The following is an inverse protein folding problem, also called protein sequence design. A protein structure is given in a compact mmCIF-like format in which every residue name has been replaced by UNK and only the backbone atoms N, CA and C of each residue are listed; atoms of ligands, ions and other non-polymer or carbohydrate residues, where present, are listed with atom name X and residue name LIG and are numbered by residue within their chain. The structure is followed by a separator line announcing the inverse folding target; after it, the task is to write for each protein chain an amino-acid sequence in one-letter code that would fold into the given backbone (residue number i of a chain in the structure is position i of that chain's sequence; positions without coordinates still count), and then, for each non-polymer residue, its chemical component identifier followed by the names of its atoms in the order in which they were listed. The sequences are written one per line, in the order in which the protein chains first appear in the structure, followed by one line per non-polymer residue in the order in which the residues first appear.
data_IF_716348241401
#
_entry.id   IF_716348241401
#
_cell.length_a   1.000
_cell.length_b   1.000
_cell.length_c   1.000
_cell.angle_alpha   90.00
_cell.angle_beta   90.00
_cell.angle_gamma   90.00
#
_symmetry.space_group_name_H-M   'P 1'
#
loop_
_entity.id
_entity.type
_entity.pdbx_description
1 polymer ?
#
# COMPACT_ATOMS: atom_id res chain seq x y z
N UNK A 1 -14.94 -36.41 -6.63
CA UNK A 1 -13.95 -35.05 -6.25
C UNK A 1 -14.72 -33.76 -5.58
N UNK A 2 -14.80 -33.06 -4.60
CA UNK A 2 -15.55 -32.14 -4.05
C UNK A 2 -15.21 -30.65 -4.83
N UNK A 3 -16.25 -30.50 -6.16
CA UNK A 3 -16.02 -29.33 -6.28
C UNK A 3 -16.30 -27.94 -5.69
N UNK A 4 -16.26 -26.63 -5.71
CA UNK A 4 -16.59 -25.73 -5.30
C UNK A 4 -16.37 -24.48 -6.06
N UNK A 5 -17.30 -23.27 -5.87
CA UNK A 5 -17.96 -22.36 -6.66
C UNK A 5 -16.28 -20.95 -6.26
N UNK A 6 -15.81 -20.46 -6.72
CA UNK A 6 -14.90 -19.45 -6.46
C UNK A 6 -15.72 -17.90 -6.26
N UNK A 7 -15.72 -16.85 -5.13
CA UNK A 7 -16.65 -16.15 -4.94
C UNK A 7 -16.44 -14.54 -6.30
N UNK A 8 -14.93 -15.17 -6.55
CA UNK A 8 -14.66 -14.15 -7.64
C UNK A 8 -14.85 -14.60 -8.90
N UNK A 9 -14.43 -15.83 -9.79
CA UNK A 9 -14.61 -15.75 -11.38
C UNK A 9 -16.17 -16.59 -11.16
N UNK A 10 -16.66 -17.15 -10.10
CA UNK A 10 -18.11 -17.88 -10.32
C UNK A 10 -17.64 -19.34 -10.88
N UNK A 11 -16.46 -19.51 -11.19
CA UNK A 11 -16.28 -20.66 -12.08
C UNK A 11 -16.43 -22.09 -11.12
N UNK A 12 -17.04 -23.16 -11.16
CA UNK A 12 -16.96 -24.21 -10.36
C UNK A 12 -15.65 -25.10 -10.54
N UNK A 13 -14.17 -25.46 -9.68
CA UNK A 13 -13.43 -25.75 -9.80
C UNK A 13 -12.73 -26.90 -8.88
N UNK A 14 -12.09 -27.59 -8.50
CA UNK A 14 -11.93 -28.60 -7.69
C UNK A 14 -10.95 -28.42 -6.54
N UNK A 15 -11.68 -28.66 -5.11
CA UNK A 15 -11.30 -27.92 -4.37
C UNK A 15 -9.81 -27.66 -4.04
N UNK A 16 -9.09 -28.43 -4.60
CA UNK A 16 -7.22 -28.47 -4.30
C UNK A 16 -7.05 -27.43 -5.43
N UNK A 17 -7.64 -26.47 -6.03
CA UNK A 17 -7.66 -25.20 -6.81
C UNK A 17 -8.12 -23.94 -6.36
N UNK A 18 -7.75 -24.27 -4.72
CA UNK A 18 -8.26 -23.20 -3.81
C UNK A 18 -7.38 -23.05 -2.32
N UNK A 19 -6.61 -21.49 -2.39
CA UNK A 19 -6.24 -20.98 -1.52
C UNK A 19 -6.41 -20.33 -0.42
N UNK A 20 -5.88 -20.34 1.18
CA UNK A 20 -6.21 -19.07 1.64
C UNK A 20 -5.87 -17.79 1.19
N UNK A 21 -7.10 -16.86 1.78
CA UNK A 21 -6.77 -15.34 1.01
C UNK A 21 -7.15 -15.01 2.51
N UNK A 22 -6.24 -14.24 2.74
CA UNK A 22 -6.75 -13.02 3.56
C UNK A 22 -8.05 -11.83 3.00
N UNK A 23 -8.84 -11.57 3.95
CA UNK A 23 -9.69 -10.89 3.61
C UNK A 23 -8.62 -9.49 3.35
N UNK A 24 -8.41 -8.95 4.57
CA UNK A 24 -7.32 -7.93 4.65
C UNK A 24 -5.83 -7.98 4.51
N UNK A 25 -4.91 -7.91 3.40
CA UNK A 25 -3.89 -8.33 3.69
C UNK A 25 -2.95 -8.46 4.33
N UNK A 26 -2.31 -10.23 4.44
CA UNK A 26 -1.30 -9.70 5.81
C UNK A 26 -0.74 -9.15 5.93
N UNK A 27 0.07 -8.28 4.74
CA UNK A 27 0.78 -7.57 4.82
C UNK A 27 0.51 -5.97 5.57
N UNK A 28 -0.88 -6.38 5.75
CA UNK A 28 -1.37 -5.03 6.73
C UNK A 28 -2.11 -5.52 8.04
N UNK A 29 -1.52 -6.84 8.18
CA UNK A 29 -2.19 -7.48 10.16
C UNK A 29 -3.12 -7.79 9.80
N UNK A 30 -3.89 -8.29 8.71
CA UNK A 30 -4.92 -8.88 8.23
C UNK A 30 -4.99 -10.54 8.95
N UNK A 31 -5.80 -10.60 9.65
CA UNK A 31 -5.85 -11.88 10.19
C UNK A 31 -6.90 -13.16 9.58
N UNK A 32 -8.01 -12.50 9.48
CA UNK A 32 -9.17 -12.99 8.39
C UNK A 32 -8.81 -13.64 7.56
N UNK A 33 -9.56 -15.28 7.10
CA UNK A 33 -9.25 -16.14 6.28
C UNK A 33 -10.33 -16.84 5.64
N UNK A 34 -10.02 -17.24 4.33
CA UNK A 34 -11.65 -17.32 3.90
C UNK A 34 -10.67 -18.74 2.61
N UNK A 35 -11.50 -19.44 2.28
CA UNK A 35 -11.06 -20.56 1.64
C UNK A 35 -11.80 -20.87 0.10
N UNK A 36 -12.56 -19.92 -0.11
CA UNK A 36 -13.43 -19.69 -1.14
C UNK A 36 -13.00 -19.12 -2.47
N UNK A 37 -11.83 -18.76 -2.82
CA UNK A 37 -10.69 -17.86 -3.62
C UNK A 37 -10.24 -18.81 -3.99
N UNK A 38 -10.33 -19.24 -5.33
CA UNK A 38 -9.46 -20.19 -6.53
C UNK A 38 -7.79 -19.27 -6.52
N UNK A 39 -6.89 -20.30 -6.49
CA UNK A 39 -5.62 -19.91 -6.46
C UNK A 39 -5.13 -18.76 -7.79
N UNK A 40 -5.80 -18.85 -8.92
CA UNK A 40 -5.66 -17.79 -9.96
C UNK A 40 -6.16 -16.23 -9.65
N UNK A 41 -7.62 -16.55 -8.92
CA UNK A 41 -7.67 -15.34 -8.43
C UNK A 41 -7.29 -14.82 -7.88
N UNK A 42 -6.74 -15.26 -6.70
CA UNK A 42 -5.99 -14.75 -5.59
C UNK A 42 -4.52 -14.40 -5.79
N UNK A 43 -4.33 -15.46 -6.62
CA UNK A 43 -2.55 -14.67 -7.37
C UNK A 43 -3.02 -13.19 -8.03
N UNK A 44 -3.77 -13.14 -8.87
CA UNK A 44 -3.80 -11.90 -9.71
C UNK A 44 -4.55 -10.78 -8.60
N UNK A 45 -5.28 -11.07 -7.96
CA UNK A 45 -5.74 -10.26 -7.15
C UNK A 45 -4.50 -9.60 -6.12
N UNK A 46 -3.64 -10.91 -5.34
CA UNK A 46 -2.28 -10.04 -4.53
C UNK A 46 -1.31 -9.58 -5.32
N UNK A 47 -1.20 -9.10 -6.80
CA UNK A 47 -0.58 -8.67 -8.06
C UNK A 47 -1.18 -7.28 -8.12
N UNK A 48 -2.46 -7.22 -8.53
CA UNK A 48 -2.86 -6.19 -8.81
C UNK A 48 -3.69 -5.30 -7.83
N UNK A 49 -3.95 -6.00 -6.89
CA UNK A 49 -5.01 -5.39 -5.75
C UNK A 49 -4.39 -5.53 -4.76
N UNK A 50 -3.76 -6.20 -3.98
CA UNK A 50 -3.51 -6.04 -2.87
C UNK A 50 -1.50 -5.33 -2.55
N UNK A 51 -1.42 -5.10 -3.60
CA UNK A 51 0.00 -4.33 -3.71
C UNK A 51 -0.17 -2.94 -3.65
N UNK A 52 -1.03 -2.39 -4.27
CA UNK A 52 -1.52 -1.04 -4.44
C UNK A 52 -1.72 -0.62 -3.13
N UNK A 53 -2.66 -1.56 -2.59
CA UNK A 53 -2.84 -1.11 -1.45
C UNK A 53 -1.73 -1.07 0.00
N UNK A 54 -0.89 -2.23 -0.05
CA UNK A 54 -0.01 -2.29 1.00
C UNK A 54 1.40 -1.21 0.57
N UNK A 55 1.46 -0.94 -0.44
CA UNK A 55 2.13 -0.43 -1.00
C UNK A 55 2.14 1.62 -0.86
N UNK A 56 1.08 1.59 -0.99
CA UNK A 56 0.55 3.25 -0.65
C UNK A 56 0.99 4.02 0.28
N UNK A 57 1.78 4.82 0.04
CA UNK A 57 2.92 5.49 1.36
C UNK A 57 1.84 5.86 2.37
N UNK A 58 0.71 5.92 2.84
CA UNK A 58 0.02 6.21 3.87
C UNK A 58 0.02 4.75 5.10
N UNK A 59 -0.48 3.46 4.20
CA UNK A 59 0.20 2.06 4.76
C UNK A 59 1.49 1.83 4.74
N UNK A 60 2.29 2.27 4.39
CA UNK A 60 3.88 1.98 4.25
C UNK A 60 4.04 2.99 5.52
N UNK A 61 3.68 4.11 5.99
CA UNK A 61 3.45 4.57 7.09
C UNK A 61 3.33 3.68 8.56
N UNK A 62 1.93 3.45 8.12
CA UNK A 62 0.86 2.66 9.36
C UNK A 62 2.07 1.15 9.40
N UNK A 63 2.47 0.37 8.57
CA UNK A 63 3.32 -0.85 8.74
C UNK A 63 4.21 -0.32 9.36
N UNK A 64 5.16 0.44 9.28
CA UNK A 64 6.57 1.27 9.93
C UNK A 64 5.83 1.46 11.48
N UNK A 65 5.21 2.20 11.48
CA UNK A 65 4.87 2.40 13.18
C UNK A 65 4.11 1.49 13.70
N UNK A 66 3.53 0.57 13.04
CA UNK A 66 3.09 -1.11 13.95
C UNK A 66 3.97 -2.33 13.66
N UNK A 67 4.94 -2.03 13.20
CA UNK A 67 5.94 -3.17 12.84
C UNK A 67 5.98 -3.65 12.15
N UNK A 68 4.83 -4.21 11.38
CA UNK A 68 4.06 -5.23 9.95
C UNK A 68 5.01 -5.55 9.18
N UNK A 69 5.49 -6.73 9.30
CA UNK A 69 6.26 -6.89 8.34
C UNK A 69 5.73 -7.77 7.16
N UNK A 70 4.71 -8.47 6.73
CA UNK A 70 4.23 -9.21 6.12
C UNK A 70 4.96 -10.42 5.99
N UNK A 71 4.59 -11.79 4.60
CA UNK A 71 5.26 -12.54 4.03
C UNK A 71 6.64 -12.49 4.27
N UNK A 72 7.29 -11.22 3.64
CA UNK A 72 8.79 -10.80 3.29
C UNK A 72 9.74 -11.18 4.92
N UNK A 73 8.47 -11.10 6.09
CA UNK A 73 9.94 -10.71 7.16
C UNK A 73 10.59 -9.29 6.95
N UNK A 74 10.05 -8.32 6.36
CA UNK A 74 10.70 -6.38 6.24
C UNK A 74 9.40 -5.79 6.12
N UNK A 75 9.82 -4.82 6.86
CA UNK A 75 9.19 -3.83 6.87
C UNK A 75 9.53 -2.50 6.28
N UNK A 76 8.25 -2.36 5.20
CA UNK A 76 8.61 -1.29 3.69
C UNK A 76 9.64 -0.27 4.74
N UNK A 77 10.07 0.28 3.47
CA UNK A 77 10.14 2.40 3.77
C UNK A 77 9.65 3.15 3.54
N UNK A 78 8.99 3.99 3.94
CA UNK A 78 7.93 5.12 3.85
C UNK A 78 8.02 5.62 2.51
N UNK A 79 9.19 6.25 2.16
CA UNK A 79 9.52 6.34 0.92
C UNK A 79 11.30 5.67 0.19
N UNK A 80 10.11 5.28 -0.93
CA UNK A 80 10.81 4.04 -1.46
C UNK A 80 11.80 4.84 -2.63
N UNK A 81 10.75 5.58 -3.23
CA UNK A 81 11.97 6.28 -4.24
C UNK A 81 12.76 7.51 -3.54
N UNK A 82 14.36 7.54 -4.44
CA UNK A 82 15.10 8.43 -3.74
C UNK A 82 14.76 9.66 -5.04
N UNK A 83 14.74 10.87 -4.49
CA UNK A 83 14.75 12.11 -4.63
C UNK A 83 15.91 12.76 -5.19
N UNK A 84 15.71 13.99 -6.16
CA UNK A 84 17.00 14.76 -6.80
C UNK A 84 16.39 15.93 -6.02
N UNK A 85 18.21 16.45 -5.50
CA UNK A 85 17.70 18.45 -5.23
C UNK A 85 18.14 18.84 -6.37
N UNK A 86 17.95 20.20 -6.61
CA UNK A 86 18.14 21.67 -7.03
C UNK A 86 19.69 21.26 -8.37
N UNK A 87 20.46 20.47 -7.54
CA UNK A 87 22.06 20.09 -8.22
C UNK A 87 21.80 18.56 -8.94
N UNK A 88 20.70 18.46 -9.17
CA UNK A 88 20.79 17.13 -9.25
C UNK A 88 21.27 15.93 -8.18
N UNK A 89 22.00 15.93 -7.52
CA UNK A 89 22.13 14.69 -6.51
C UNK A 89 21.11 13.91 -5.93
N UNK A 90 21.30 12.88 -5.80
CA UNK A 90 20.56 11.75 -5.39
C UNK A 90 20.33 11.91 -4.17
N UNK A 91 19.09 11.67 -3.24
CA UNK A 91 19.13 11.56 -1.75
C UNK A 91 18.13 10.26 -1.65
N UNK A 92 18.51 10.00 -0.40
CA UNK A 92 18.08 8.84 -0.29
C UNK A 92 17.19 8.98 0.80
N UNK A 93 15.78 8.93 1.41
CA UNK A 93 15.08 9.58 2.51
C UNK A 93 14.93 7.67 3.19
N UNK A 94 15.46 7.62 4.61
CA UNK A 94 15.26 6.80 5.45
C UNK A 94 14.34 7.13 6.99
N UNK A 95 14.08 5.93 7.52
CA UNK A 95 13.70 6.08 8.42
C UNK A 95 14.28 5.61 9.48
N UNK A 96 14.66 6.32 10.71
CA UNK A 96 15.35 5.92 11.71
C UNK A 96 14.51 4.33 12.27
N UNK A 97 14.61 3.94 13.76
CA UNK A 97 14.03 3.24 14.87
C UNK A 97 13.18 4.18 15.39
N UNK A 98 13.24 5.10 15.33
CA UNK A 98 11.67 6.39 16.26
C UNK A 98 11.55 6.71 15.19
N UNK A 99 11.07 6.07 14.09
CA UNK A 99 10.28 6.87 12.71
C UNK A 99 10.87 8.46 12.12
N UNK A 100 11.99 9.12 12.80
CA UNK A 100 12.59 9.96 12.02
C UNK A 100 13.04 10.34 10.74
N UNK A 101 12.64 10.78 9.99
CA UNK A 101 13.17 10.86 8.94
C UNK A 101 15.08 11.05 8.90
N UNK A 102 15.18 10.53 7.80
CA UNK A 102 16.90 10.52 8.11
C UNK A 102 17.61 10.62 6.43
N UNK A 103 18.01 11.85 6.28
CA UNK A 103 18.50 12.27 4.86
C UNK A 103 19.55 11.76 4.54
N UNK A 104 19.77 10.86 3.37
CA UNK A 104 21.20 10.52 2.83
C UNK A 104 21.20 10.94 1.76
N UNK A 105 22.22 12.00 1.16
CA UNK A 105 22.92 12.00 0.15
C UNK A 105 24.13 11.60 -0.23
N UNK A 106 23.61 11.24 -1.78
CA UNK A 106 25.08 10.57 -2.45
C UNK A 106 26.07 11.72 -2.57
N UNK A 107 26.97 11.50 -2.29
CA UNK A 107 28.79 12.41 -2.46
C UNK A 107 28.46 12.79 -3.80
N UNK A 108 28.70 14.46 -3.63
CA UNK A 108 28.95 15.10 -4.93
C UNK A 108 30.49 14.75 -5.93
N UNK A 109 30.33 14.25 -6.80
CA UNK A 109 31.86 13.78 -7.58
C UNK A 109 32.03 14.87 -8.47
N UNK A 110 32.93 15.29 -8.26
CA UNK A 110 33.43 16.30 -9.06
C UNK A 110 35.20 16.09 -9.87
N UNK A 111 35.19 15.75 -10.98
CA UNK A 111 36.58 15.33 -11.82
C UNK A 111 37.12 17.41 -11.85
N UNK A 112 38.82 17.13 -11.36
CA UNK A 112 39.31 18.46 -11.42
C UNK A 112 40.04 18.24 -12.70
N UNK A 113 40.36 17.25 -12.91
CA UNK A 113 41.28 16.18 -14.44
C UNK A 113 40.99 15.04 -14.52
N UNK A 114 41.78 14.44 -15.32
CA UNK A 114 41.47 12.78 -16.02
C UNK A 114 41.93 12.50 -14.53
N UNK A 115 42.52 12.41 -13.85
CA UNK A 115 43.39 11.82 -12.35
C UNK A 115 42.78 12.01 -11.12
N UNK A 116 42.46 13.28 -11.39
CA UNK A 116 41.98 13.98 -9.69
C UNK A 116 40.65 13.67 -9.64
N UNK A 117 39.79 13.13 -9.11
CA UNK A 117 38.76 13.37 -8.50
C UNK A 117 38.19 13.93 -6.99
N UNK A 118 37.59 14.64 -7.05
CA UNK A 118 37.07 15.51 -5.79
C UNK A 118 35.40 14.76 -5.43
N UNK A 119 35.47 14.50 -4.06
CA UNK A 119 34.28 13.78 -3.41
C UNK A 119 33.95 15.12 -1.77
N UNK A 120 32.83 15.45 -2.30
CA UNK A 120 31.87 15.97 -1.36
C UNK A 120 31.16 14.86 -0.14
N UNK A 121 31.26 14.77 0.91
CA UNK A 121 30.58 14.02 1.65
C UNK A 121 29.35 14.52 2.70
N UNK A 122 28.45 14.61 3.11
CA UNK A 122 27.84 14.64 4.00
C UNK A 122 28.31 14.63 5.56
N UNK A 123 28.60 15.40 6.03
CA UNK A 123 28.97 15.09 7.55
C UNK A 123 28.41 14.22 8.18
N UNK A 124 29.53 13.29 9.09
CA UNK A 124 29.10 12.14 10.08
C UNK A 124 28.79 10.89 8.97
N UNK A 125 29.24 10.56 7.49
CA UNK A 125 28.84 9.91 6.23
C UNK A 125 30.06 8.45 7.00
N UNK A 126 29.24 7.90 7.63
CA UNK A 126 30.31 6.49 7.93
C UNK A 126 30.52 5.44 7.17
N UNK A 127 30.01 5.99 5.64
CA UNK A 127 30.45 5.06 4.52
C UNK A 127 31.51 5.23 3.80
N UNK A 128 32.09 6.77 3.85
CA UNK A 128 32.89 7.20 2.99
C UNK A 128 33.91 6.80 2.88
N UNK A 129 34.84 6.14 3.26
CA UNK A 129 36.07 4.68 3.05
C UNK A 129 35.50 3.67 2.43
N UNK A 130 34.45 3.44 2.49
CA UNK A 130 34.06 2.38 1.78
C UNK A 130 33.58 2.50 0.51
N UNK A 131 33.40 3.61 0.04
CA UNK A 131 32.83 4.24 -1.31
C UNK A 131 34.07 4.80 -2.26
N UNK A 132 35.12 5.83 -1.34
CA UNK A 132 36.25 6.17 -1.71
C UNK A 132 36.82 4.56 -2.52
N UNK A 133 37.16 3.82 -1.34
CA UNK A 133 38.13 2.40 -2.06
C UNK A 133 37.51 2.13 -2.75
N UNK A 134 35.64 1.70 -3.08
CA UNK A 134 35.47 0.89 -3.87
C UNK A 134 35.76 1.92 -5.53
N UNK A 135 35.75 3.00 -5.37
CA UNK A 135 36.22 3.77 -6.25
C UNK A 135 37.72 3.81 -7.19
N UNK A 136 38.84 3.59 -5.97
CA UNK A 136 39.75 3.49 -6.36
C UNK A 136 39.93 2.01 -7.08
N UNK A 137 39.43 1.01 -6.16
CA UNK A 137 39.27 -0.63 -7.06
C UNK A 137 39.15 -0.14 -8.59
N UNK A 138 37.76 0.53 -8.55
CA UNK A 138 37.22 0.51 -10.11
C UNK A 138 37.99 1.38 -11.65
N UNK A 139 38.78 2.11 -10.60
CA UNK A 139 39.92 2.74 -11.59
C UNK A 139 41.07 2.07 -11.80
N UNK A 140 41.56 1.44 -11.02
CA UNK A 140 42.80 0.27 -11.06
C UNK A 140 42.17 -0.56 -11.62
N UNK A 141 41.36 -0.99 -12.03
CA UNK A 141 40.74 -2.10 -12.62
C UNK A 141 40.43 -1.89 -14.16
N UNK A 142 40.34 -0.39 -14.38
CA UNK A 142 40.59 -0.08 -15.63
C UNK A 142 41.62 1.13 -15.87
N UNK A 143 43.08 0.53 -15.56
CA UNK A 143 44.56 1.04 -15.81
C UNK A 143 44.65 2.37 -15.25
N UNK A 144 44.07 2.75 -14.68
CA UNK A 144 43.68 4.45 -14.11
C UNK A 144 44.22 4.66 -12.50
N UNK A 145 44.63 5.28 -12.19
CA UNK A 145 45.08 6.07 -11.15
C UNK A 145 44.44 6.96 -10.58
N UNK A 146 44.17 7.23 -9.61
CA UNK A 146 42.76 8.20 -9.48
C UNK A 146 42.74 8.51 -8.08
N UNK A 147 43.67 10.00 -8.02
CA UNK A 147 43.86 10.84 -6.47
C UNK A 147 42.56 11.04 -5.81
N UNK A 148 41.86 10.88 -5.05
CA UNK A 148 40.46 11.23 -4.43
C UNK A 148 41.16 12.07 -3.35
N UNK A 149 40.34 13.21 -3.64
CA UNK A 149 40.33 14.41 -2.49
C UNK A 149 39.07 14.89 -1.85
N UNK A 150 39.03 14.34 -0.32
CA UNK A 150 37.91 14.06 0.23
C UNK A 150 37.78 15.89 0.45
N UNK A 151 36.53 16.47 0.80
CA UNK A 151 36.20 17.89 1.38
C UNK A 151 34.75 17.29 2.12
N UNK A 152 35.03 17.69 3.61
CA UNK A 152 33.33 18.04 4.33
C UNK A 152 32.92 18.77 4.21
N UNK A 153 31.61 18.38 3.60
CA UNK A 153 30.10 19.68 4.17
C UNK A 153 29.49 19.48 2.45
N UNK A 154 28.33 18.71 2.82
CA UNK A 154 27.42 19.30 1.67
C UNK A 154 26.22 19.46 3.23
N UNK A 155 25.97 20.98 2.57
CA UNK A 155 24.96 21.74 3.20
C UNK A 155 23.64 20.56 2.78
N UNK A 156 22.35 20.35 3.41
CA UNK A 156 21.22 20.22 3.51
C UNK A 156 20.81 20.60 2.32
N UNK A 157 20.28 20.46 1.38
CA UNK A 157 19.23 21.10 0.81
C UNK A 157 18.26 21.59 1.17
N UNK A 158 17.50 23.13 0.80
CA UNK A 158 16.45 23.72 1.30
C UNK A 158 14.80 23.00 1.10
N UNK A 159 15.30 22.16 -0.19
CA UNK A 159 14.01 21.51 -0.48
C UNK A 159 14.09 20.10 -1.48
N UNK A 160 13.22 19.63 -1.09
CA UNK A 160 13.05 17.85 -1.52
C UNK A 160 12.20 17.77 -2.16
N UNK A 161 11.76 17.03 -3.41
CA UNK A 161 10.81 16.75 -4.14
C UNK A 161 10.98 15.52 -4.52
N UNK A 162 9.81 14.54 -4.16
CA UNK A 162 9.54 13.31 -4.35
C UNK A 162 8.16 13.63 -5.61
N UNK A 163 8.34 12.04 -6.20
CA UNK A 163 7.94 11.98 -7.32
C UNK A 163 7.42 10.19 -6.82
N UNK A 164 5.65 9.85 -6.55
CA UNK A 164 4.76 8.84 -6.55
C UNK A 164 4.12 8.66 -7.14
N UNK A 165 3.97 7.68 -8.02
CA UNK A 165 2.97 7.08 -8.92
C UNK A 165 2.26 6.02 -8.00
N UNK A 166 0.23 6.16 -8.08
CA UNK A 166 -0.71 6.06 -7.10
C UNK A 166 -1.66 5.54 -8.11
N UNK A 167 -1.69 4.24 -8.58
CA UNK A 167 -3.09 3.54 -8.97
C UNK A 167 -4.12 3.96 -7.77
N UNK A 168 -4.93 5.05 -7.85
CA UNK A 168 -5.59 5.05 -7.14
C UNK A 168 -7.01 4.16 -7.69
N UNK A 169 -7.48 3.71 -8.65
CA UNK A 169 -8.45 2.76 -9.29
C UNK A 169 -7.85 1.35 -8.65
N UNK A 170 -6.79 0.37 -8.53
CA UNK A 170 -6.31 0.00 -7.83
C UNK A 170 -6.94 -0.15 -6.31
N UNK A 171 -6.61 0.93 -6.00
CA UNK A 171 -6.86 0.93 -4.08
C UNK A 171 -8.12 0.77 -3.64
N UNK A 172 -9.07 1.75 -4.62
CA UNK A 172 -10.18 2.02 -4.75
C UNK A 172 -10.96 0.27 -4.81
N UNK A 173 -10.12 -0.49 -6.09
CA UNK A 173 -10.79 -1.72 -6.11
C UNK A 173 -10.24 -2.48 -4.63
N UNK A 174 -9.00 -2.80 -4.16
CA UNK A 174 -8.60 -3.39 -3.07
C UNK A 174 -10.00 -3.07 -2.00
N UNK A 175 -10.33 -1.98 -1.82
CA UNK A 175 -11.51 -1.69 -1.07
C UNK A 175 -12.84 -2.55 -1.61
N UNK A 176 -12.97 -2.32 -2.20
CA UNK A 176 -14.16 -2.98 -2.97
C UNK A 176 -14.19 -4.39 -2.54
N UNK A 177 -12.90 -5.24 -3.23
CA UNK A 177 -12.82 -6.68 -2.79
C UNK A 177 -12.47 -7.13 -1.65
N UNK A 178 -12.01 -6.27 -0.51
CA UNK A 178 -12.32 -6.74 0.83
C UNK A 178 -13.83 -6.23 1.52
N UNK A 179 -14.32 -5.68 1.00
CA UNK A 179 -15.60 -5.38 1.22
C UNK A 179 -17.00 -6.31 0.62
N UNK A 180 -16.45 -7.32 -0.55
CA UNK A 180 -16.61 -8.19 -1.07
C UNK A 180 -16.74 -9.47 -0.58
N UNK A 181 -15.60 -10.12 -0.20
CA UNK A 181 -15.01 -11.14 0.55
C UNK A 181 -15.53 -10.85 2.09
N UNK A 182 -15.43 -9.95 3.16
CA UNK A 182 -15.89 -10.14 4.30
C UNK A 182 -17.78 -9.79 4.07
N UNK A 183 -18.28 -9.43 2.99
CA UNK A 183 -19.65 -9.89 3.19
C UNK A 183 -19.76 -11.02 2.91
N UNK A 184 -19.06 -12.08 2.31
CA UNK A 184 -19.23 -13.22 1.90
C UNK A 184 -19.16 -14.28 3.01
N UNK A 185 -17.91 -13.52 3.94
CA UNK A 185 -17.79 -14.14 5.32
C UNK A 185 -18.60 -14.09 6.29
N UNK A 186 -19.07 -13.04 6.17
CA UNK A 186 -20.34 -12.62 7.37
C UNK A 186 -21.74 -12.66 7.29
N UNK A 187 -22.27 -12.35 6.00
CA UNK A 187 -23.74 -12.56 5.26
C UNK A 187 -23.71 -13.64 4.47
N UNK A 188 -24.61 -14.46 5.22
CA UNK A 188 -24.62 -15.36 4.23
C UNK A 188 -26.20 -14.97 3.44
N UNK A 189 -27.15 -14.77 3.36
CA UNK A 189 -27.61 -13.88 2.02
C UNK A 189 -27.03 -13.19 1.33
N UNK A 190 -25.93 -12.11 1.75
CA UNK A 190 -25.29 -11.80 0.26
C UNK A 190 -25.29 -12.49 -0.77
N UNK A 191 -24.94 -14.22 -0.67
CA UNK A 191 -24.48 -14.48 -1.52
C UNK A 191 -25.28 -15.36 -2.69
N UNK A 192 -26.48 -15.09 -2.51
CA UNK A 192 -27.73 -15.17 -2.94
C UNK A 192 -28.14 -13.74 -3.16
N UNK A 193 -27.31 -12.79 -3.00
CA UNK A 193 -28.07 -11.51 -4.03
C UNK A 193 -27.48 -11.30 -5.27
N UNK A 194 -28.54 -10.03 -6.00
CA UNK A 194 -27.89 -10.07 -6.81
C UNK A 194 -26.57 -9.06 -6.99
N UNK A 195 -26.48 -8.14 -5.61
CA UNK A 195 -24.66 -7.61 -5.64
C UNK A 195 -24.40 -8.55 -5.31
N UNK A 196 -23.97 -9.32 -5.16
CA UNK A 196 -23.03 -9.95 -5.05
C UNK A 196 -22.09 -10.59 -6.39
N UNK A 197 -22.92 -11.06 -6.90
CA UNK A 197 -23.15 -11.80 -8.90
C UNK A 197 -22.23 -10.44 -9.57
N UNK A 198 -22.96 -9.17 -9.33
CA UNK A 198 -21.98 -7.75 -9.59
C UNK A 198 -20.75 -7.63 -9.41
N UNK A 199 -20.96 -8.03 -8.10
CA UNK A 199 -19.53 -7.67 -7.44
C UNK A 199 -18.59 -8.20 -7.60
N UNK A 200 -18.92 -9.82 -7.25
CA UNK A 200 -17.63 -10.71 -8.21
C UNK A 200 -17.29 -10.46 -9.79
N UNK A 201 -18.43 -9.73 -10.27
CA UNK A 201 -18.00 -9.83 -11.96
C UNK A 201 -17.00 -8.39 -11.92
N UNK A 202 -17.28 -7.48 -11.79
CA UNK A 202 -16.76 -6.61 -11.05
C UNK A 202 -15.24 -6.26 -10.58
N UNK A 203 -14.97 -7.05 -9.98
CA UNK A 203 -13.49 -7.88 -9.53
C UNK A 203 -12.78 -8.61 -10.51
N UNK A 204 -13.50 -9.42 -10.77
CA UNK A 204 -13.12 -10.42 -11.90
C UNK A 204 -12.83 -9.51 -13.16
N UNK A 205 -13.54 -8.46 -13.62
CA UNK A 205 -13.31 -7.94 -14.97
C UNK A 205 -12.17 -6.93 -14.72
N UNK A 206 -11.90 -6.56 -13.44
CA UNK A 206 -10.39 -5.83 -13.14
C UNK A 206 -9.11 -6.40 -13.09
N UNK A 207 -9.53 -7.48 -12.83
CA UNK A 207 -8.21 -8.12 -12.67
C UNK A 207 -8.03 -9.00 -13.87
N UNK A 208 -8.97 -8.76 -14.68
CA UNK A 208 -8.39 -9.85 -16.04
C UNK A 208 -8.11 -8.21 -16.95
N UNK A 209 -8.57 -6.74 -17.33
CA UNK A 209 -7.97 -5.83 -18.18
C UNK A 209 -7.56 -4.94 -17.29
N UNK A 210 -7.27 -4.40 -16.02
CA UNK A 210 -6.84 -3.62 -15.29
C UNK A 210 -6.95 -1.99 -16.08
N UNK A 211 -8.30 -1.91 -16.21
CA UNK A 211 -9.32 -0.57 -16.77
C UNK A 211 -10.04 0.10 -15.68
N UNK A 212 -10.13 1.42 -15.75
CA UNK A 212 -11.12 1.78 -15.31
C UNK A 212 -12.34 1.56 -15.34
N UNK A 213 -13.06 0.91 -14.06
CA UNK A 213 -14.21 0.82 -13.79
C UNK A 213 -15.32 2.11 -13.69
N UNK A 214 -16.23 2.45 -14.57
CA UNK A 214 -17.25 3.53 -14.04
C UNK A 214 -18.00 3.42 -12.93
N UNK A 215 -18.56 2.12 -13.06
CA UNK A 215 -19.21 2.13 -11.53
C UNK A 215 -18.31 2.24 -10.21
N UNK A 216 -17.29 1.93 -10.25
CA UNK A 216 -16.11 1.60 -8.90
C UNK A 216 -15.79 3.46 -8.51
N UNK A 217 -15.13 4.21 -9.82
CA UNK A 217 -14.96 5.62 -9.77
C UNK A 217 -15.78 6.52 -9.31
N UNK A 218 -17.35 6.47 -9.64
CA UNK A 218 -18.40 6.44 -9.23
C UNK A 218 -19.15 6.18 -7.89
N UNK A 219 -18.72 5.19 -7.02
CA UNK A 219 -19.56 4.72 -5.82
C UNK A 219 -18.47 4.88 -4.88
N UNK A 220 -17.17 4.74 -5.05
CA UNK A 220 -15.75 4.54 -4.26
C UNK A 220 -15.47 5.74 -3.80
N UNK A 221 -15.47 6.70 -2.32
CA UNK A 221 -14.46 7.81 -2.19
C UNK A 221 -13.69 7.59 -1.28
N UNK A 222 -12.55 8.76 -1.21
CA UNK A 222 -11.69 8.81 -0.58
C UNK A 222 -11.70 10.17 0.39
N UNK A 223 -11.37 10.22 0.87
CA UNK A 223 -11.23 11.56 2.23
C UNK A 223 -10.22 12.78 1.33
N UNK A 224 -9.56 12.24 0.61
CA UNK A 224 -7.75 12.31 0.53
C UNK A 224 -7.98 13.47 -0.95
N UNK A 225 -8.76 12.86 -1.82
CA UNK A 225 -9.28 13.20 -3.38
C UNK A 225 -10.62 13.66 -3.17
N UNK A 226 -11.80 13.48 -2.65
CA UNK A 226 -12.84 13.51 -2.76
C UNK A 226 -13.85 14.78 -2.07
N UNK A 227 -14.30 15.84 -2.24
CA UNK A 227 -14.48 17.53 -1.61
C UNK A 227 -15.61 17.05 -0.54
N UNK A 228 -16.34 15.37 -0.50
CA UNK A 228 -17.69 15.20 0.17
C UNK A 228 -17.32 15.44 1.54
N UNK A 229 -16.83 16.64 2.50
CA UNK A 229 -16.65 16.74 3.69
C UNK A 229 -17.53 16.29 4.48
N UNK A 230 -18.70 16.47 4.33
CA UNK A 230 -20.05 16.17 5.24
C UNK A 230 -19.91 14.42 5.45
N UNK A 231 -19.88 13.57 4.68
CA UNK A 231 -19.91 12.62 4.92
C UNK A 231 -18.54 11.97 5.63
N UNK A 232 -17.71 12.54 5.17
CA UNK A 232 -16.42 12.35 6.41
C UNK A 232 -16.42 12.97 7.97
N UNK A 233 -17.03 14.11 7.80
CA UNK A 233 -17.63 14.48 9.06
C UNK A 233 -18.56 13.34 10.20
N UNK A 234 -19.43 12.90 9.30
CA UNK A 234 -20.37 12.45 9.99
C UNK A 234 -19.41 11.17 10.25
N UNK A 235 -18.49 10.04 9.82
CA UNK A 235 -17.79 8.92 9.68
C UNK A 235 -16.68 9.22 10.72
N UNK A 236 -16.12 10.55 10.61
CA UNK A 236 -14.94 11.34 11.61
C UNK A 236 -15.77 11.04 13.60
N UNK A 237 -16.95 11.88 13.33
CA UNK A 237 -17.66 11.69 14.47
C UNK A 237 -18.24 10.16 14.82
N UNK A 238 -18.91 9.48 14.06
CA UNK A 238 -18.72 7.77 14.43
C UNK A 238 -17.68 7.24 15.23
N UNK A 239 -16.29 7.74 14.01
CA UNK A 239 -15.05 7.05 14.95
C UNK A 239 -14.98 7.93 16.59
N UNK A 240 -15.20 9.09 16.27
CA UNK A 240 -15.09 9.55 17.79
C UNK A 240 -15.93 8.98 18.95
N UNK A 241 -17.05 8.43 18.43
CA UNK A 241 -18.20 8.21 19.19
C UNK A 241 -17.40 6.20 19.63
N UNK A 242 -17.17 5.47 18.60
CA UNK A 242 -16.66 4.42 19.03
C UNK A 242 -15.39 3.98 19.40
N UNK A 243 -14.06 5.12 19.04
CA UNK A 243 -12.65 5.07 19.10
C UNK A 243 -12.75 5.61 20.60
N UNK A 244 -13.22 5.03 21.77
CA UNK A 244 -12.66 4.99 22.84
C UNK A 244 -12.35 3.53 23.24
N UNK A 245 -12.62 2.87 22.53
CA UNK A 245 -12.59 1.39 22.69
C UNK A 245 -11.88 0.61 21.26
N UNK A 246 -11.68 1.19 20.43
CA UNK A 246 -10.62 0.72 19.60
C UNK A 246 -9.04 1.28 19.15
N UNK A 247 -8.39 -0.03 19.30
CA UNK A 247 -6.90 0.28 19.10
C UNK A 247 -6.64 0.71 18.02
N UNK A 248 -5.34 2.17 17.83
CA UNK A 248 -5.69 2.60 16.41
C UNK A 248 -4.48 1.74 15.59
N UNK A 249 -4.31 0.32 15.89
CA UNK A 249 -3.78 -0.42 14.78
C UNK A 249 -5.29 -0.95 14.33
N UNK A 250 -6.52 -1.39 14.77
CA UNK A 250 -7.54 -1.95 14.01
C UNK A 250 -7.89 -1.77 13.09
N UNK A 251 -8.00 -2.15 12.20
CA UNK A 251 -9.06 -2.08 11.11
C UNK A 251 -10.33 -2.57 11.43
N UNK A 252 -11.38 -1.59 10.36
CA UNK A 252 -12.43 -1.30 10.49
C UNK A 252 -14.04 -1.66 9.38
N UNK A 253 -14.44 -2.24 9.63
CA UNK A 253 -15.47 -2.72 8.41
C UNK A 253 -16.81 -1.80 8.99
N UNK A 254 -17.66 -0.89 8.09
CA UNK A 254 -18.79 -1.00 9.10
C UNK A 254 -19.57 -0.92 8.08
N UNK A 255 -20.51 -1.52 8.26
CA UNK A 255 -21.45 -2.16 7.13
C UNK A 255 -22.95 -1.31 7.26
N UNK A 256 -23.85 -1.14 6.57
CA UNK A 256 -25.34 -0.21 6.77
C UNK A 256 -25.37 -0.56 5.53
N UNK A 257 -27.42 -0.50 5.53
CA UNK A 257 -27.71 -0.66 4.11
C UNK A 257 -27.32 -0.10 2.81
N UNK A 258 -26.80 1.39 3.16
CA UNK A 258 -26.56 2.28 1.75
C UNK A 258 -25.17 1.84 1.56
N UNK A 259 -24.26 1.93 2.43
CA UNK A 259 -22.60 2.25 2.75
C UNK A 259 -21.99 1.04 3.43
N UNK A 260 -21.07 0.67 2.67
CA UNK A 260 -19.84 0.15 3.41
C UNK A 260 -18.56 1.27 3.50
N UNK A 261 -18.31 1.20 4.73
CA UNK A 261 -17.30 2.09 5.29
C UNK A 261 -15.76 1.19 5.89
N UNK A 262 -15.04 1.66 5.25
CA UNK A 262 -13.71 0.87 5.66
C UNK A 262 -12.44 2.05 5.98
N UNK A 263 -11.64 1.47 7.26
CA UNK A 263 -10.95 1.99 7.64
C UNK A 263 -9.55 0.51 7.33
N UNK A 264 -8.72 0.61 6.76
CA UNK A 264 -7.76 -0.20 6.64
C UNK A 264 -6.19 0.62 6.74
N UNK A 265 -5.59 0.12 7.50
CA UNK A 265 -4.41 0.69 7.97
C UNK A 265 -4.88 2.28 7.88
N UNK A 266 -3.67 3.43 7.50
CA UNK A 266 -3.78 4.87 7.65
C UNK A 266 -5.09 5.16 6.50
N UNK A 267 -5.40 4.30 5.47
CA UNK A 267 -6.38 4.71 4.31
C UNK A 267 -7.94 4.09 4.66
N UNK A 268 -8.89 5.21 4.76
CA UNK A 268 -10.17 5.00 4.41
C UNK A 268 -10.80 5.41 2.71
N UNK A 269 -12.14 4.64 3.13
CA UNK A 269 -12.96 4.57 2.03
C UNK A 269 -14.64 4.46 2.12
N UNK A 270 -15.22 5.19 1.76
CA UNK A 270 -16.42 4.80 1.59
C UNK A 270 -17.26 4.34 0.09
N UNK A 271 -17.70 3.03 0.31
CA UNK A 271 -18.55 2.40 -0.89
C UNK A 271 -19.74 2.80 -0.79
N UNK A 272 -20.64 3.65 -1.82
CA UNK A 272 -21.69 3.37 -2.15
C UNK A 272 -22.59 2.34 -2.57
N UNK A 273 -24.19 1.76 -2.51
CA UNK A 273 -24.72 0.92 -3.22
C UNK A 273 -24.00 -0.29 -3.50
N UNK A 274 -23.46 -0.71 -2.24
CA UNK A 274 -23.01 -1.70 -2.60
C UNK A 274 -23.24 -3.11 -2.46
N UNK A 275 -24.20 -2.64 -1.27
CA UNK A 275 -25.23 -4.13 -0.83
C UNK A 275 -26.29 -3.71 -0.58
N UNK A 276 -27.81 -4.08 -1.04
CA UNK A 276 -28.72 -3.32 -0.99
C UNK A 276 -29.80 -4.32 -0.08
N UNK A 277 -29.49 -5.01 0.95
CA UNK A 277 -30.44 -5.84 2.13
C UNK A 277 -31.64 -5.37 2.37
N UNK A 278 -32.73 -5.84 1.72
CA UNK A 278 -33.91 -5.41 1.91
C UNK A 278 -34.62 -5.90 3.22
N UNK A 279 -34.62 -4.81 4.48
CA UNK A 279 -35.13 -4.69 5.75
C UNK A 279 -34.33 -5.05 6.71
N UNK A 280 -33.10 -5.05 7.41
CA UNK A 280 -32.26 -4.79 8.37
C UNK A 280 -31.99 -3.49 8.73
N UNK A 281 -32.23 -3.13 9.46
CA UNK A 281 -31.85 -1.26 10.35
C UNK A 281 -30.70 -1.63 11.19
N UNK A 282 -30.21 -2.64 11.00
CA UNK A 282 -28.55 -3.03 11.56
C UNK A 282 -27.28 -2.68 11.39
N UNK A 283 -26.67 -1.74 11.83
CA UNK A 283 -25.32 -1.81 10.93
C UNK A 283 -24.50 -2.67 11.96
N UNK A 284 -23.63 -3.22 11.41
CA UNK A 284 -22.52 -4.42 11.84
C UNK A 284 -21.19 -3.55 12.09
N UNK A 285 -20.65 -3.53 13.23
CA UNK A 285 -18.89 -2.99 13.41
C UNK A 285 -18.10 -4.11 13.36
N UNK A 286 -17.34 -4.53 12.94
CA UNK A 286 -16.23 -4.99 13.02
C UNK A 286 -14.61 -4.99 13.28
N UNK A 287 -14.09 -5.41 14.03
CA UNK A 287 -12.86 -4.87 14.62
C UNK A 287 -11.88 -5.71 14.05
N UNK A 288 -11.27 -5.84 12.95
CA UNK A 288 -9.95 -6.90 12.59
C UNK A 288 -8.81 -6.54 12.92
#
# INVERSE_FOLDING_TARGET
MESKECIICREIKNKNLFSEEHIIPDSLGGTIKILEVCKKCNEEMGKKLDYHLTDFILNRIYRKKYKISGKTGKIPEIIKNHTYDSKGRKIEIKTDENNNFKLIQSPLKEFQDNNRLQMLFQDGDNKREKIVEGFREKAKAKGKEIEVKLTEVLEPPEKYNFKEEINLTAIKMEFFKIAHEFLCYYDEDYRDSKDFLRNSSLIHEYIQKEEKIDWIENNIKFPLVDKDKEIFYEVELLFKYIGKEIKESSHIIFYSQKAVFLRIGNTLALIHNFYNKNNSTNATIIVA
#
